data_IF_910478607941
#
_entry.id   IF_910478607941
#
_cell.length_a   1.000
_cell.length_b   1.000
_cell.length_c   1.000
_cell.angle_alpha   90.00
_cell.angle_beta   90.00
_cell.angle_gamma   90.00
#
_symmetry.space_group_name_H-M   'P 1'
#
loop_
_entity.id
_entity.type
_entity.pdbx_description
1 polymer ?
#
# COMPACT_ATOMS: atom_id res chain seq x y z
N UNK A 1 0.91 -16.30 18.80
CA UNK A 1 0.10 -17.57 18.44
C UNK A 1 -1.03 -17.56 17.43
N UNK A 2 -2.11 -17.00 17.34
CA UNK A 2 -3.25 -17.06 16.91
C UNK A 2 -3.15 -16.78 15.13
N UNK A 3 -2.03 -15.68 14.94
CA UNK A 3 -1.97 -15.14 13.91
C UNK A 3 -0.94 -16.64 12.93
N UNK A 4 -0.35 -16.83 13.69
CA UNK A 4 0.90 -17.65 12.86
C UNK A 4 -0.16 -18.76 12.49
N UNK A 5 -0.91 -19.24 13.21
CA UNK A 5 -1.76 -20.70 12.69
C UNK A 5 -2.92 -19.87 11.62
N UNK A 6 -2.86 -19.04 11.92
CA UNK A 6 -4.42 -18.75 10.91
C UNK A 6 -3.64 -18.84 9.25
N UNK A 7 -2.09 -18.25 9.67
CA UNK A 7 -1.55 -18.32 8.04
C UNK A 7 -1.23 -19.78 7.60
N UNK A 8 -0.88 -20.87 9.15
CA UNK A 8 -0.21 -22.45 8.52
C UNK A 8 -1.38 -22.58 7.92
N UNK A 9 -2.53 -22.76 8.53
CA UNK A 9 -4.02 -23.24 7.84
C UNK A 9 -4.39 -23.16 7.20
N UNK A 10 -4.28 -21.47 6.35
CA UNK A 10 -4.71 -21.15 5.18
C UNK A 10 -4.60 -21.31 4.12
N UNK A 11 -3.18 -21.23 4.57
CA UNK A 11 -1.41 -22.25 3.41
C UNK A 11 -2.06 -23.56 3.60
N UNK A 12 -2.02 -24.23 3.78
CA UNK A 12 -2.30 -25.74 4.45
C UNK A 12 -3.77 -26.06 3.56
N UNK A 13 -4.83 -25.31 3.35
CA UNK A 13 -6.03 -24.89 2.84
C UNK A 13 -6.19 -24.69 1.22
N UNK A 14 -4.84 -24.35 0.55
CA UNK A 14 -4.63 -23.64 -0.97
C UNK A 14 -5.15 -22.30 -0.39
N UNK A 15 -5.03 -21.47 0.11
CA UNK A 15 -4.89 -19.95 0.28
C UNK A 15 -3.82 -19.29 -0.05
N UNK A 16 -3.23 -18.46 -0.91
CA UNK A 16 -2.23 -17.69 -0.62
C UNK A 16 -2.26 -16.16 -0.19
N UNK A 17 -1.37 -16.44 0.98
CA UNK A 17 -1.12 -14.97 2.34
C UNK A 17 -0.58 -13.57 1.10
N UNK A 18 -1.77 -13.37 0.40
CA UNK A 18 -1.07 -12.00 -0.63
C UNK A 18 -1.12 -11.08 0.08
N UNK A 19 -1.48 -10.63 0.99
CA UNK A 19 -1.19 -9.26 1.74
C UNK A 19 -1.21 -9.54 3.07
N UNK A 20 -0.48 -9.18 3.81
CA UNK A 20 -0.92 -9.23 5.51
C UNK A 20 -2.15 -9.45 5.99
N UNK A 21 -3.34 -8.92 5.87
CA UNK A 21 -4.12 -9.42 6.40
C UNK A 21 -5.34 -9.86 5.75
N UNK A 22 -5.36 -10.73 4.55
CA UNK A 22 -5.76 -10.96 3.91
C UNK A 22 -5.49 -12.75 2.90
N UNK A 23 -5.92 -13.61 3.04
CA UNK A 23 -5.47 -14.58 2.33
C UNK A 23 -6.90 -14.78 1.19
N UNK A 24 -6.48 -15.60 -0.02
CA UNK A 24 -7.27 -15.48 -1.17
C UNK A 24 -7.38 -17.04 -1.26
N UNK A 25 -7.81 -18.13 -1.87
CA UNK A 25 -7.58 -18.81 -3.13
C UNK A 25 -7.21 -18.35 -4.19
N UNK A 26 -6.13 -19.20 -5.50
CA UNK A 26 -5.69 -18.71 -6.46
C UNK A 26 -6.35 -17.78 -7.67
N UNK A 27 -5.77 -16.57 -7.92
CA UNK A 27 -6.82 -16.10 -8.73
C UNK A 27 -8.37 -15.43 -8.40
N UNK A 28 -8.13 -15.48 -6.99
CA UNK A 28 -9.52 -14.94 -6.48
C UNK A 28 -9.10 -13.58 -5.32
N UNK A 29 -7.83 -13.25 -5.12
CA UNK A 29 -7.05 -11.92 -4.82
C UNK A 29 -8.13 -10.87 -4.81
N UNK A 30 -8.55 -9.85 -4.13
CA UNK A 30 -9.19 -8.62 -4.05
C UNK A 30 -8.96 -7.42 -4.70
N UNK A 31 -9.52 -7.46 -5.77
CA UNK A 31 -9.09 -6.12 -7.04
C UNK A 31 -8.98 -4.88 -6.29
N UNK A 32 -9.95 -4.89 -5.23
CA UNK A 32 -10.28 -3.75 -4.60
C UNK A 32 -9.04 -3.62 -3.38
N UNK A 33 -9.20 -3.96 -2.89
CA UNK A 33 -7.96 -4.06 -2.07
C UNK A 33 -6.58 -4.30 -2.44
N UNK A 34 -6.20 -4.68 -3.83
CA UNK A 34 -5.02 -4.61 -4.67
C UNK A 34 -4.85 -3.20 -5.23
N UNK A 35 -5.89 -2.62 -5.89
CA UNK A 35 -5.86 -0.85 -6.41
C UNK A 35 -5.24 -0.31 -5.10
N UNK A 36 -5.69 -0.11 -3.72
CA UNK A 36 -4.89 0.26 -2.70
C UNK A 36 -3.53 0.26 -2.23
N UNK A 37 -3.22 -1.35 -2.44
CA UNK A 37 -1.71 -1.77 -2.00
C UNK A 37 -0.69 -1.75 -3.31
N UNK A 38 -1.39 -1.31 -4.41
CA UNK A 38 -0.22 -0.65 -6.00
C UNK A 38 -0.92 0.79 -5.85
N UNK A 39 -0.81 1.15 -4.96
CA UNK A 39 -1.14 2.57 -5.05
C UNK A 39 -1.74 3.24 -6.27
N UNK A 40 -2.49 2.80 -6.86
CA UNK A 40 -3.10 3.20 -7.92
C UNK A 40 -4.04 4.49 -7.42
N UNK A 41 -4.51 4.93 -8.60
CA UNK A 41 -5.31 6.12 -8.44
C UNK A 41 -6.71 5.49 -8.62
N UNK A 42 -7.40 6.01 -7.51
CA UNK A 42 -8.97 5.82 -7.58
C UNK A 42 -9.86 6.98 -6.72
N UNK A 43 -11.46 6.63 -7.10
CA UNK A 43 -12.05 7.75 -6.99
C UNK A 43 -13.29 7.83 -5.72
N UNK A 44 -13.10 8.17 -4.49
CA UNK A 44 -14.34 7.43 -3.31
C UNK A 44 -15.39 8.50 -3.63
N UNK A 45 -16.16 7.30 -3.72
CA UNK A 45 -17.98 8.37 -3.62
C UNK A 45 -18.51 7.75 -2.71
N UNK A 46 -19.13 8.85 -1.67
CA UNK A 46 -19.86 8.50 -0.71
C UNK A 46 -19.15 9.90 0.69
N UNK A 47 -20.59 10.07 1.86
CA UNK A 47 -19.48 10.68 2.26
C UNK A 47 -18.99 9.89 3.30
N UNK A 48 -17.77 10.93 3.53
CA UNK A 48 -16.56 10.29 4.43
C UNK A 48 -15.48 9.43 3.23
N UNK A 49 -15.71 9.34 2.07
CA UNK A 49 -14.80 8.78 1.05
C UNK A 49 -13.61 9.37 0.83
N UNK A 50 -12.47 8.41 0.48
CA UNK A 50 -11.18 8.97 0.33
C UNK A 50 -11.07 8.61 -0.85
N UNK A 51 -10.34 9.98 -1.76
CA UNK A 51 -9.73 9.69 -3.25
C UNK A 51 -8.40 9.97 -3.42
N UNK A 52 -7.73 9.37 -4.27
CA UNK A 52 -6.32 9.88 -4.96
C UNK A 52 -6.33 9.16 -6.15
N UNK A 53 -5.88 10.30 -6.64
CA UNK A 53 -5.76 11.00 -8.23
C UNK A 53 -4.79 11.89 -8.50
N UNK A 54 -3.57 12.03 -9.49
CA UNK A 54 -2.69 12.93 -10.00
C UNK A 54 -1.85 12.97 -9.12
N UNK A 55 -1.57 12.13 -8.06
CA UNK A 55 -0.72 12.79 -6.65
C UNK A 55 -1.80 13.84 -5.61
N UNK A 56 -3.11 13.89 -5.84
CA UNK A 56 -4.01 14.50 -4.38
C UNK A 56 -4.49 13.29 -4.02
N UNK A 57 -4.46 13.44 -2.84
CA UNK A 57 -5.73 12.54 -1.61
C UNK A 57 -6.75 13.75 -1.56
N UNK A 58 -7.77 13.34 -1.13
CA UNK A 58 -8.51 14.36 -0.22
C UNK A 58 -10.07 13.42 -0.10
N UNK A 59 -10.89 13.70 1.04
CA UNK A 59 -12.01 13.16 1.16
C UNK A 59 -13.24 14.01 1.02
N UNK A 60 -13.94 13.42 0.81
CA UNK A 60 -15.48 13.75 0.59
C UNK A 60 -16.17 14.10 2.36
N UNK A 61 -16.72 14.98 2.42
CA UNK A 61 -17.43 15.18 3.86
C UNK A 61 -17.93 13.83 4.61
N UNK A 62 -17.26 13.89 5.53
CA UNK A 62 -18.00 12.92 6.75
C UNK A 62 -19.27 12.80 7.05
N UNK A 63 -19.88 13.74 7.13
CA UNK A 63 -21.10 14.12 7.19
C UNK A 63 -21.97 13.96 6.40
N UNK A 64 -23.38 12.77 6.23
CA UNK A 64 -23.84 12.96 4.57
C UNK A 64 -24.91 13.55 4.61
N UNK A 65 -25.89 14.33 5.01
CA UNK A 65 -26.55 15.81 5.14
C UNK A 65 -25.58 16.96 4.55
N UNK A 66 -23.87 16.77 4.87
CA UNK A 66 -23.46 18.22 4.04
C UNK A 66 -22.79 17.61 2.85
N UNK A 67 -22.39 16.26 2.63
CA UNK A 67 -22.46 15.63 1.92
C UNK A 67 -23.39 15.54 0.01
N UNK A 68 -24.53 15.00 0.87
CA UNK A 68 -25.55 15.45 0.40
C UNK A 68 -25.99 16.71 -0.16
N UNK A 69 -25.78 17.90 0.82
CA UNK A 69 -25.97 19.19 0.23
C UNK A 69 -25.04 19.87 -0.96
N UNK A 70 -24.05 19.66 -0.77
CA UNK A 70 -23.29 20.08 -1.54
C UNK A 70 -23.02 19.43 -3.08
N UNK A 71 -23.37 18.11 -3.22
CA UNK A 71 -23.66 17.57 -4.54
C UNK A 71 -24.95 18.21 -5.26
N UNK A 72 -26.18 18.34 -4.19
CA UNK A 72 -27.85 18.85 -4.55
C UNK A 72 -27.10 20.46 -5.00
N UNK A 73 -25.92 20.82 -4.72
CA UNK A 73 -25.96 22.46 -4.84
C UNK A 73 -24.92 22.56 -6.50
N UNK A 74 -24.33 21.38 -7.03
CA UNK A 74 -23.41 21.31 -8.30
C UNK A 74 -22.34 21.19 -7.44
N UNK A 75 -21.70 21.04 -6.35
CA UNK A 75 -20.49 21.21 -5.66
C UNK A 75 -19.65 20.01 -6.04
N UNK A 76 -18.76 19.74 -6.31
CA UNK A 76 -18.16 18.99 -5.32
C UNK A 76 -17.63 18.77 -3.71
N UNK A 77 -18.04 17.71 -3.29
CA UNK A 77 -18.40 17.59 -1.90
C UNK A 77 -17.08 17.18 -0.87
N UNK A 78 -15.95 18.14 -1.50
CA UNK A 78 -14.75 17.81 -0.72
C UNK A 78 -14.69 18.52 0.74
N UNK A 79 -13.76 17.90 1.43
CA UNK A 79 -13.52 18.55 2.84
C UNK A 79 -12.20 19.08 2.56
N UNK A 80 -11.33 18.10 2.76
CA UNK A 80 -9.79 18.16 3.02
C UNK A 80 -9.22 17.31 2.05
N UNK A 81 -7.95 18.35 1.96
CA UNK A 81 -6.99 17.25 0.92
C UNK A 81 -5.55 17.87 0.41
N UNK A 82 -4.60 17.01 0.02
CA UNK A 82 -3.10 18.00 0.13
C UNK A 82 -2.84 17.11 -1.16
N UNK A 83 -1.77 18.01 -1.51
CA UNK A 83 -0.88 17.84 -2.99
C UNK A 83 0.42 16.68 -2.00
N UNK A 84 0.21 15.29 -2.71
CA UNK A 84 1.56 14.79 -2.25
C UNK A 84 2.99 15.24 -2.88
N UNK A 85 3.90 15.08 -2.18
CA UNK A 85 5.32 15.28 -2.50
C UNK A 85 5.87 14.53 -3.26
N UNK A 86 6.64 14.32 -4.21
CA UNK A 86 7.31 13.36 -4.77
C UNK A 86 7.71 12.18 -3.96
N UNK A 87 8.39 12.34 -3.21
CA UNK A 87 9.40 11.88 -1.87
C UNK A 87 7.94 11.15 -1.09
N UNK A 88 6.97 11.53 -0.91
CA UNK A 88 5.43 11.05 0.19
C UNK A 88 4.94 9.91 -1.03
N UNK A 89 4.85 10.33 -2.11
CA UNK A 89 4.74 9.53 -3.10
C UNK A 89 5.31 8.15 -3.19
N UNK A 90 6.96 8.20 -3.24
CA UNK A 90 7.78 7.57 -3.54
C UNK A 90 7.57 6.34 -2.09
N UNK A 91 7.53 6.84 -0.85
CA UNK A 91 7.63 6.20 0.70
C UNK A 91 6.09 5.37 0.84
N UNK A 92 5.15 6.25 0.29
CA UNK A 92 3.86 5.63 0.22
C UNK A 92 4.04 4.04 -0.78
N UNK A 93 3.94 4.24 -1.69
CA UNK A 93 4.52 3.17 -3.07
C UNK A 93 5.40 2.32 -2.49
N UNK A 94 6.45 2.15 -1.39
CA UNK A 94 6.58 1.53 -0.69
C UNK A 94 6.45 0.91 0.30
N UNK A 95 5.77 1.38 1.31
CA UNK A 95 4.76 0.87 1.95
C UNK A 95 3.71 -0.07 1.61
N UNK A 96 2.80 0.42 1.00
CA UNK A 96 1.55 -0.04 0.45
C UNK A 96 2.09 -1.15 -0.38
N UNK A 97 3.12 -1.39 -0.92
CA UNK A 97 3.50 -2.67 -1.79
C UNK A 97 4.23 -3.35 -1.34
N UNK A 98 5.02 -3.27 -0.17
CA UNK A 98 5.55 -4.03 1.07
C UNK A 98 4.78 -4.77 1.91
N UNK A 99 3.25 -4.52 1.78
CA UNK A 99 2.33 -4.91 2.73
C UNK A 99 1.85 -6.14 1.93
N UNK A 100 2.14 -6.42 0.41
CA UNK A 100 1.81 -7.48 -0.26
C UNK A 100 3.19 -8.12 -0.51
N UNK A 101 2.90 -9.76 -1.09
CA UNK A 101 3.23 -10.45 -1.38
C UNK A 101 4.45 -10.74 -2.63
N UNK A 102 3.28 -9.43 -3.37
CA UNK A 102 4.16 -9.00 -4.78
C UNK A 102 5.66 -8.30 -4.81
N UNK A 103 4.97 -7.25 -2.81
CA UNK A 103 6.27 -6.41 -3.10
C UNK A 103 6.59 -5.56 -3.83
N UNK A 104 8.03 -4.87 -4.17
CA UNK A 104 7.91 -3.40 -5.02
C UNK A 104 8.76 -3.88 -5.80
N UNK A 105 8.26 -4.06 -7.25
CA UNK A 105 9.33 -4.26 -8.21
C UNK A 105 10.33 -2.94 -8.56
N UNK A 106 11.01 -3.49 -9.20
CA UNK A 106 12.54 -1.73 -9.78
C UNK A 106 11.94 -1.09 -10.63
N UNK A 107 11.16 -2.12 -11.84
CA UNK A 107 10.89 -1.58 -12.99
C UNK A 107 10.35 -1.22 -12.92
N UNK A 108 8.59 -1.52 -12.14
CA UNK A 108 7.64 -0.78 -11.95
C UNK A 108 8.00 0.56 -11.26
N UNK A 109 8.48 0.79 -10.13
CA UNK A 109 9.20 1.93 -9.25
C UNK A 109 9.44 2.95 -10.13
N UNK A 110 10.55 2.32 -10.97
CA UNK A 110 11.08 3.29 -12.04
C UNK A 110 10.29 3.61 -13.03
N UNK A 111 9.83 3.26 -13.61
CA UNK A 111 8.64 3.43 -14.80
C UNK A 111 7.71 4.50 -13.77
N UNK A 112 7.33 4.32 -13.06
CA UNK A 112 6.31 5.25 -11.64
C UNK A 112 7.13 6.75 -11.43
N UNK A 113 8.62 6.53 -11.45
CA UNK A 113 8.77 8.11 -10.39
C UNK A 113 10.24 8.36 -10.94
N UNK A 114 10.97 7.67 -12.35
CA UNK A 114 11.76 8.15 -13.10
C UNK A 114 13.24 7.74 -12.38
N UNK A 115 13.22 7.46 -11.12
CA UNK A 115 14.56 7.29 -10.64
C UNK A 115 14.38 5.21 -9.88
N UNK A 116 15.61 5.41 -10.16
CA UNK A 116 15.79 3.85 -9.66
C UNK A 116 15.61 3.79 -7.85
N UNK A 117 14.84 2.50 -7.57
CA UNK A 117 14.39 2.65 -5.94
C UNK A 117 15.44 2.46 -4.92
N UNK A 118 16.75 1.74 -5.72
CA UNK A 118 17.91 1.59 -4.61
C UNK A 118 18.73 2.65 -4.50
N UNK A 119 18.69 3.95 -5.69
CA UNK A 119 19.64 5.01 -5.70
C UNK A 119 18.90 5.95 -4.52
N UNK A 120 17.54 5.96 -4.28
CA UNK A 120 17.05 6.99 -2.95
C UNK A 120 16.92 5.96 -1.86
N UNK A 121 16.99 4.78 -1.73
CA UNK A 121 17.07 4.03 -0.58
C UNK A 121 17.54 3.06 -0.38
N UNK A 122 18.57 2.28 -0.86
CA UNK A 122 19.85 1.79 -0.66
C UNK A 122 19.80 1.83 0.59
N UNK A 123 20.03 2.49 1.29
CA UNK A 123 20.63 2.49 3.51
C UNK A 123 19.77 1.60 3.88
N UNK A 124 17.98 1.85 3.53
CA UNK A 124 16.76 1.44 4.58
C UNK A 124 17.12 0.11 3.81
N UNK A 125 17.10 -0.36 2.81
CA UNK A 125 17.14 -1.63 2.38
C UNK A 125 18.01 -2.43 3.03
N UNK A 126 19.02 -1.43 2.65
CA UNK A 126 20.49 -3.03 3.23
C UNK A 126 19.98 -3.30 4.49
N UNK A 127 19.73 -1.93 5.54
CA UNK A 127 19.66 -2.29 6.86
C UNK A 127 18.78 -2.84 7.09
N UNK A 128 17.35 -3.47 6.06
CA UNK A 128 16.05 -4.16 6.49
C UNK A 128 16.78 -5.65 6.14
N UNK A 129 17.25 -6.01 4.91
CA UNK A 129 17.89 -6.51 4.63
C UNK A 129 18.64 -7.64 5.33
N UNK A 130 19.85 -6.77 5.66
CA UNK A 130 20.52 -7.41 7.01
C UNK A 130 20.29 -8.02 8.09
N UNK A 131 19.24 -7.46 8.36
CA UNK A 131 18.42 -8.00 10.00
C UNK A 131 17.22 -9.07 8.97
N UNK A 132 17.53 -9.56 8.37
CA UNK A 132 16.59 -10.23 7.51
C UNK A 132 14.72 -10.22 8.02
N UNK A 133 14.53 -8.68 7.37
CA UNK A 133 12.94 -8.56 7.51
C UNK A 133 12.99 -8.14 6.34
N UNK A 134 13.54 -7.96 5.21
CA UNK A 134 13.24 -7.73 3.59
C UNK A 134 14.13 -9.01 3.08
N UNK A 135 13.42 -8.96 1.99
CA UNK A 135 14.69 -9.97 0.92
C UNK A 135 14.26 -9.57 -0.39
N UNK A 136 15.33 -9.64 -0.95
CA UNK A 136 15.63 -8.95 -2.42
C UNK A 136 16.20 -9.64 -3.16
N UNK A 137 15.74 -9.19 -4.73
CA UNK A 137 16.21 -10.24 -6.14
C UNK A 137 16.29 -9.32 -7.00
N UNK A 138 17.20 -9.70 -7.67
CA UNK A 138 17.28 -9.09 -9.10
C UNK A 138 15.92 -7.92 -9.84
N UNK A 139 14.82 -8.43 -9.30
CA UNK A 139 13.05 -7.98 -10.11
C UNK A 139 12.60 -7.04 -8.74
N UNK A 140 12.45 -7.36 -7.46
CA UNK A 140 12.08 -6.46 -6.60
C UNK A 140 12.18 -6.73 -5.28
N UNK A 141 11.75 -6.01 -4.29
CA UNK A 141 11.89 -6.32 -2.22
C UNK A 141 10.99 -6.70 -2.31
N UNK A 142 10.71 -7.65 -1.30
CA UNK A 142 9.70 -8.10 -0.03
C UNK A 142 10.06 -8.12 1.22
N UNK A 143 8.90 -8.34 1.63
CA UNK A 143 9.15 -8.91 3.28
C UNK A 143 9.24 -10.30 3.38
N UNK A 144 10.18 -10.40 4.59
CA UNK A 144 10.48 -11.32 4.40
C UNK A 144 8.98 -12.63 5.32
N UNK A 145 9.09 -13.82 5.89
CA UNK A 145 8.07 -14.32 7.07
C UNK A 145 8.44 -13.63 8.32
N UNK A 146 9.71 -13.11 8.66
CA UNK A 146 9.71 -12.73 9.62
C UNK A 146 9.25 -10.98 9.62
N UNK A 147 9.72 -10.28 8.22
CA UNK A 147 8.79 -9.19 8.48
C UNK A 147 8.07 -9.03 8.31
N UNK A 148 6.72 -9.54 7.89
CA UNK A 148 5.35 -10.05 7.86
C UNK A 148 4.85 -9.55 9.29
N UNK A 149 5.67 -10.00 10.71
CA UNK A 149 5.48 -9.93 12.02
C UNK A 149 5.92 -8.50 12.27
N UNK A 150 6.88 -7.64 11.68
CA UNK A 150 7.55 -6.99 11.91
C UNK A 150 7.42 -5.26 11.17
N UNK A 151 6.30 -5.96 9.74
CA UNK A 151 5.63 -4.64 9.26
C UNK A 151 5.77 -3.48 9.29
N UNK A 152 5.46 -2.60 10.91
CA UNK A 152 5.10 -1.31 11.25
C UNK A 152 6.84 -1.42 11.61
N UNK A 153 7.46 -1.98 11.72
CA UNK A 153 9.22 -1.87 12.27
C UNK A 153 9.76 -1.30 10.65
N UNK A 154 9.45 -2.19 9.95
CA UNK A 154 9.64 -2.13 8.44
C UNK A 154 9.64 -0.72 7.78
N UNK A 155 8.10 -0.82 7.83
CA UNK A 155 7.52 0.80 7.44
C UNK A 155 8.28 2.07 8.01
N UNK A 156 8.50 2.12 9.34
CA UNK A 156 8.70 3.02 9.95
C UNK A 156 10.37 3.66 9.28
N UNK A 157 11.22 2.75 9.03
CA UNK A 157 12.39 2.95 8.43
C UNK A 157 12.52 3.88 6.71
N UNK A 158 11.41 3.80 6.31
CA UNK A 158 10.83 4.79 5.38
C UNK A 158 10.15 6.24 5.88
N UNK A 159 9.90 6.32 6.76
CA UNK A 159 9.41 7.31 7.35
C UNK A 159 10.28 8.48 7.80
N UNK A 160 10.52 9.29 7.40
CA UNK A 160 11.39 10.45 8.23
C UNK A 160 10.65 10.93 9.40
#
# INVERSE_FOLDING_TARGET
>A
DMYNWAINFLEESDFEHYEISNFARPYKRSMHNLIYWQNKPYLGIGAGAYSFIKGYRYMNYENPARYIKEIMSGKLPVDNGEKLSLRKRMIETIILGLRTEDGVGYKKFKTRFGVNLNDIFSKQINKLVNLGLLEKDDCKIKLTKKGIFLANTVFREFVD
#
